data_IF_507528287483
#
_entry.id   IF_507528287483
#
_cell.length_a   1.000
_cell.length_b   1.000
_cell.length_c   1.000
_cell.angle_alpha   90.00
_cell.angle_beta   90.00
_cell.angle_gamma   90.00
#
_symmetry.space_group_name_H-M   'P 1'
#
loop_
_entity.id
_entity.type
_entity.pdbx_description
1 polymer ?
#
# COMPACT_ATOMS: atom_id res chain seq x y z
N UNK A 1 -0.29 17.05 2.08
CA UNK A 1 -2.17 16.89 2.28
C UNK A 1 -1.87 16.61 4.21
N UNK A 2 -3.07 16.97 4.93
CA UNK A 2 -3.05 17.29 5.86
C UNK A 2 -4.46 16.10 6.13
N UNK A 3 -4.22 15.24 7.40
CA UNK A 3 -5.26 14.03 7.93
C UNK A 3 -6.06 14.61 8.86
N UNK A 4 -6.41 15.77 9.33
CA UNK A 4 -6.69 16.62 10.12
C UNK A 4 -8.11 16.80 10.19
N UNK A 5 -9.10 16.43 10.75
CA UNK A 5 -10.66 17.07 10.49
C UNK A 5 -10.79 18.50 10.48
N UNK A 6 -11.38 19.35 9.40
CA UNK A 6 -11.59 20.34 9.60
C UNK A 6 -12.37 21.27 10.63
N UNK A 7 -11.41 22.50 11.31
CA UNK A 7 -11.89 22.81 13.16
C UNK A 7 -13.03 23.23 12.90
N UNK A 8 -13.89 23.13 12.16
CA UNK A 8 -15.61 23.40 12.16
C UNK A 8 -16.25 21.63 11.72
N UNK A 9 -15.92 21.30 11.92
CA UNK A 9 -16.72 19.62 11.92
C UNK A 9 -15.86 18.60 12.79
N UNK A 10 -14.95 19.09 14.32
CA UNK A 10 -14.48 18.37 15.28
C UNK A 10 -15.32 18.25 15.85
N UNK A 11 -15.19 16.48 16.57
CA UNK A 11 -16.16 16.03 17.55
C UNK A 11 -17.86 15.57 16.07
N UNK A 12 -18.09 16.34 15.34
CA UNK A 12 -19.00 15.76 14.48
C UNK A 12 -18.68 14.66 13.29
N UNK A 13 -17.49 14.86 12.91
CA UNK A 13 -17.15 13.29 12.03
C UNK A 13 -15.87 13.16 12.46
N UNK A 14 -15.85 11.82 11.81
CA UNK A 14 -14.89 10.84 12.12
C UNK A 14 -14.06 11.22 10.81
N UNK A 15 -13.22 12.06 10.60
CA UNK A 15 -12.49 12.33 9.14
C UNK A 15 -10.79 12.11 9.34
N UNK A 16 -10.31 12.09 8.09
CA UNK A 16 -8.82 11.84 8.19
C UNK A 16 -8.84 10.58 7.71
N UNK A 17 -8.97 10.00 5.94
CA UNK A 17 -8.57 9.53 5.51
C UNK A 17 -7.88 8.78 4.48
N UNK A 18 -6.76 8.85 3.40
CA UNK A 18 -6.66 9.29 2.16
C UNK A 18 -6.05 7.79 1.54
N UNK A 19 -6.45 7.54 0.48
CA UNK A 19 -5.95 6.39 -0.24
C UNK A 19 -6.22 6.23 -2.13
N UNK A 20 -5.66 4.88 -2.31
CA UNK A 20 -5.64 5.30 -4.13
C UNK A 20 -5.47 3.64 -3.94
N UNK A 21 -5.82 3.23 -4.95
CA UNK A 21 -6.20 1.98 -5.87
C UNK A 21 -5.54 2.26 -7.31
N UNK A 22 -5.27 1.08 -7.78
CA UNK A 22 -4.69 0.72 -8.99
C UNK A 22 -6.04 0.93 -9.86
N UNK A 23 -6.11 1.18 -10.90
CA UNK A 23 -7.11 1.75 -11.91
C UNK A 23 -7.96 0.11 -11.99
N UNK A 24 -9.12 0.54 -12.20
CA UNK A 24 -10.04 -0.68 -12.60
C UNK A 24 -10.27 -0.89 -14.04
N UNK A 25 -9.20 -2.17 -14.72
CA UNK A 25 -9.46 -2.48 -15.56
C UNK A 25 -10.39 -3.67 -16.56
N UNK A 26 -11.76 -3.02 -16.85
CA UNK A 26 -12.82 -4.16 -17.36
C UNK A 26 -13.00 -4.34 -18.69
N UNK A 27 -12.83 -5.71 -18.80
CA UNK A 27 -12.88 -6.41 -20.45
C UNK A 27 -14.61 -7.46 -20.55
N UNK A 28 -14.91 -8.07 -21.35
CA UNK A 28 -15.71 -8.60 -22.08
C UNK A 28 -15.86 -9.52 -21.05
N UNK A 29 -14.77 -10.44 -20.27
CA UNK A 29 -14.72 -11.56 -19.27
C UNK A 29 -15.42 -11.00 -17.61
N UNK A 30 -14.87 -9.71 -17.67
CA UNK A 30 -14.89 -9.22 -16.43
C UNK A 30 -14.00 -8.15 -15.87
N UNK A 31 -13.75 -8.01 -14.75
CA UNK A 31 -12.75 -7.02 -14.33
C UNK A 31 -11.16 -8.03 -14.19
N UNK A 32 -10.17 -7.18 -15.09
CA UNK A 32 -8.72 -7.68 -15.29
C UNK A 32 -7.72 -7.07 -13.64
N UNK A 33 -7.63 -8.04 -12.88
CA UNK A 33 -7.09 -8.18 -11.59
C UNK A 33 -5.56 -8.84 -11.89
N UNK A 34 -4.63 -8.46 -11.15
CA UNK A 34 -3.28 -9.06 -11.26
C UNK A 34 -3.24 -10.65 -10.51
N UNK A 35 -2.73 -11.25 -10.90
CA UNK A 35 -2.36 -12.52 -10.57
C UNK A 35 -1.10 -13.06 -10.01
N UNK A 36 -1.54 -13.55 -9.06
CA UNK A 36 -0.06 -13.38 -7.84
C UNK A 36 0.34 -15.15 -7.63
N UNK A 37 -0.60 -16.14 -8.13
CA UNK A 37 -0.48 -17.81 -8.06
C UNK A 37 1.00 -18.42 -7.65
N UNK A 38 2.27 -17.50 -8.93
CA UNK A 38 3.55 -17.82 -8.36
C UNK A 38 4.69 -16.68 -8.42
N UNK A 39 3.79 -15.69 -7.37
CA UNK A 39 4.69 -14.73 -6.56
C UNK A 39 4.16 -14.88 -5.07
N UNK A 40 5.56 -14.92 -4.00
CA UNK A 40 5.00 -15.05 -3.02
C UNK A 40 5.36 -13.20 -2.04
N UNK A 41 5.59 -11.97 -2.85
CA UNK A 41 5.48 -10.99 -2.31
C UNK A 41 4.92 -10.04 -3.02
N UNK A 42 4.62 -8.84 -2.55
CA UNK A 42 4.64 -7.71 -2.61
C UNK A 42 5.95 -6.76 -2.61
N UNK A 43 6.39 -5.99 -3.60
CA UNK A 43 7.18 -5.38 -3.44
C UNK A 43 7.25 -3.83 -3.44
N UNK A 44 7.29 -3.00 -2.59
CA UNK A 44 7.08 -1.33 -2.66
C UNK A 44 8.42 -0.68 -2.94
N UNK A 45 8.44 0.45 -3.92
CA UNK A 45 9.60 0.90 -3.84
C UNK A 45 9.24 2.52 -3.20
N UNK A 46 9.26 3.33 -2.05
CA UNK A 46 8.73 4.15 -1.51
C UNK A 46 9.47 4.81 -0.57
N UNK A 47 9.09 6.38 -0.45
CA UNK A 47 9.73 7.03 0.44
C UNK A 47 9.16 7.92 1.12
N UNK A 48 8.76 8.03 2.40
CA UNK A 48 8.24 8.14 3.48
C UNK A 48 8.55 9.80 3.59
N UNK A 49 7.80 10.57 3.89
CA UNK A 49 7.66 11.77 3.89
C UNK A 49 6.63 12.52 5.41
N UNK A 50 6.49 14.00 5.14
CA UNK A 50 5.98 14.58 6.12
C UNK A 50 5.96 14.45 7.34
N UNK A 51 5.06 15.11 8.30
CA UNK A 51 5.44 14.63 9.99
C UNK A 51 5.43 13.54 10.38
N UNK A 52 6.18 13.40 11.64
CA UNK A 52 6.27 11.86 12.25
C UNK A 52 5.28 11.23 12.85
N UNK A 53 4.42 11.62 12.77
CA UNK A 53 2.85 10.97 13.98
C UNK A 53 2.29 10.41 12.72
N UNK A 54 2.11 10.57 11.60
CA UNK A 54 0.98 9.83 10.21
C UNK A 54 2.17 8.67 10.16
N UNK A 55 3.17 8.44 9.96
CA UNK A 55 4.52 6.95 9.66
C UNK A 55 3.54 6.43 10.28
N UNK A 56 3.18 6.17 11.03
CA UNK A 56 2.48 4.34 11.69
C UNK A 56 1.40 4.22 10.89
N UNK A 57 0.85 4.93 9.92
CA UNK A 57 -0.74 5.10 9.54
C UNK A 57 -0.97 4.48 8.52
N UNK A 58 0.55 4.25 7.29
CA UNK A 58 0.15 3.46 6.10
C UNK A 58 -0.31 2.17 6.27
N UNK A 59 -1.30 1.61 5.02
CA UNK A 59 -1.31 0.68 4.90
C UNK A 59 -1.46 0.20 3.57
N UNK A 60 -1.49 -1.34 3.37
CA UNK A 60 -1.11 -1.98 1.97
C UNK A 60 -2.81 -2.36 2.07
N UNK A 61 -3.94 -2.30 0.93
CA UNK A 61 -4.96 -3.02 0.92
C UNK A 61 -4.74 -3.71 -0.16
N UNK A 62 -5.22 -5.26 -0.57
CA UNK A 62 -5.62 -6.32 -1.43
C UNK A 62 -7.02 -6.14 -1.42
N UNK A 63 -8.03 -5.96 -2.58
CA UNK A 63 -9.04 -6.27 -2.83
C UNK A 63 -9.13 -7.45 -3.99
N UNK A 64 -9.71 -8.37 -3.28
CA UNK A 64 -9.86 -10.12 -4.02
C UNK A 64 -11.33 -9.83 -4.85
N UNK A 65 -11.46 -10.82 -5.51
CA UNK A 65 -12.73 -11.17 -6.23
C UNK A 65 -13.52 -11.81 -5.49
N UNK A 66 -13.98 -11.86 -4.42
CA UNK A 66 -14.65 -12.76 -3.64
C UNK A 66 -16.60 -12.07 -3.61
N UNK A 67 -16.97 -12.68 -2.89
CA UNK A 67 -18.28 -12.77 -2.81
C UNK A 67 -18.66 -11.43 -2.06
N UNK A 68 -18.13 -11.20 -0.92
CA UNK A 68 -18.45 -10.06 -0.27
C UNK A 68 -17.60 -8.74 -0.58
N UNK A 69 -18.10 -7.38 -1.53
CA UNK A 69 -17.22 -6.69 -1.64
C UNK A 69 -16.30 -5.82 -0.58
N UNK A 70 -16.91 -5.82 0.66
CA UNK A 70 -16.19 -5.15 1.74
C UNK A 70 -15.52 -5.99 2.18
N UNK A 71 -14.89 -7.05 1.72
CA UNK A 71 -13.40 -8.29 2.18
C UNK A 71 -12.37 -7.25 1.79
N UNK A 72 -11.44 -6.82 2.86
CA UNK A 72 -9.80 -6.24 2.27
C UNK A 72 -9.00 -7.00 3.04
N UNK A 73 -7.86 -7.36 2.32
CA UNK A 73 -6.87 -7.98 2.69
C UNK A 73 -5.98 -6.73 3.21
N UNK A 74 -5.96 -6.80 4.09
CA UNK A 74 -5.03 -5.41 5.29
C UNK A 74 -3.59 -6.16 5.17
N UNK A 75 -2.47 -4.91 5.59
CA UNK A 75 -1.45 -4.81 5.82
C UNK A 75 -0.84 -3.41 6.18
N UNK A 76 -0.51 -3.32 7.48
CA UNK A 76 0.23 -2.23 8.19
C UNK A 76 1.61 -2.26 7.34
N UNK A 77 1.79 -0.80 6.86
CA UNK A 77 2.94 -0.75 6.01
C UNK A 77 3.81 -0.20 7.41
N UNK A 78 5.47 -1.23 7.55
CA UNK A 78 6.23 -0.79 8.06
C UNK A 78 7.53 0.08 7.73
N UNK A 79 7.70 1.24 8.00
CA UNK A 79 9.00 1.74 6.97
C UNK A 79 10.13 1.61 7.70
N UNK A 80 11.41 1.05 7.32
CA UNK A 80 12.71 1.28 7.53
C UNK A 80 13.03 2.38 8.38
N UNK A 81 13.06 3.49 7.13
CA UNK A 81 13.47 4.14 7.36
C UNK A 81 12.28 5.91 7.33
N UNK A 82 13.19 6.80 8.12
CA UNK A 82 12.15 7.88 8.44
C UNK A 82 13.05 8.85 8.02
N UNK A 83 13.58 9.17 7.27
CA UNK A 83 14.73 10.87 6.55
C UNK A 83 14.68 11.34 4.95
N UNK A 84 13.25 10.36 4.83
CA UNK A 84 12.90 10.90 3.61
C UNK A 84 13.53 9.98 2.08
N UNK A 85 14.06 9.04 2.54
CA UNK A 85 15.19 8.84 1.17
C UNK A 85 13.95 7.26 1.00
N UNK A 86 14.27 6.57 -0.24
CA UNK A 86 13.80 5.88 -0.97
C UNK A 86 14.03 4.62 0.22
N UNK A 87 13.74 3.66 -0.32
CA UNK A 87 13.18 2.38 0.68
C UNK A 87 12.87 1.00 -0.10
N UNK A 88 13.38 -0.36 -0.33
CA UNK A 88 12.52 -1.33 -0.69
C UNK A 88 11.79 -2.42 0.31
N UNK A 89 10.62 -1.85 0.34
CA UNK A 89 9.59 -2.81 1.24
C UNK A 89 9.16 -3.90 0.64
N UNK A 90 9.33 -5.73 1.05
CA UNK A 90 8.60 -6.64 0.71
C UNK A 90 7.84 -7.50 1.39
N UNK A 91 6.31 -7.42 1.28
CA UNK A 91 5.77 -7.81 2.30
C UNK A 91 5.37 -9.55 2.01
N UNK A 92 5.39 -10.42 2.10
CA UNK A 92 4.97 -11.35 2.14
C UNK A 92 3.43 -11.76 1.69
N UNK A 93 2.68 -12.07 0.76
CA UNK A 93 1.12 -12.29 0.88
C UNK A 93 0.70 -12.42 1.97
N UNK A 94 1.33 -13.71 2.55
CA UNK A 94 0.88 -14.22 3.58
C UNK A 94 0.55 -13.92 4.99
N UNK A 95 1.02 -12.57 5.20
CA UNK A 95 1.03 -11.42 6.40
C UNK A 95 0.00 -10.83 6.02
N UNK A 96 -1.02 -10.61 5.25
CA UNK A 96 -1.84 -9.57 5.00
C UNK A 96 -3.47 -10.17 5.50
N UNK A 97 -3.71 -9.99 6.71
CA UNK A 97 -5.05 -10.04 7.44
C UNK A 97 -6.27 -9.44 6.97
N UNK A 98 -7.13 -10.33 6.45
CA UNK A 98 -8.67 -10.48 6.21
C UNK A 98 -9.34 -9.33 7.25
N UNK A 99 -10.16 -8.46 6.58
CA UNK A 99 -10.32 -7.72 7.45
C UNK A 99 -11.92 -7.76 7.04
N UNK A 100 -13.34 -6.69 7.34
CA UNK A 100 -14.64 -6.67 7.08
C UNK A 100 -14.76 -5.19 7.57
N UNK A 101 -15.16 -4.27 6.78
CA UNK A 101 -15.16 -2.94 7.26
C UNK A 101 -14.14 -2.32 8.89
N UNK A 102 -12.94 -3.13 8.48
CA UNK A 102 -12.07 -2.64 9.17
C UNK A 102 -11.87 -3.45 10.29
N UNK A 103 -12.99 -4.37 11.06
CA UNK A 103 -12.60 -5.77 11.57
C UNK A 103 -12.07 -6.68 10.99
N UNK A 104 -11.33 -7.57 12.71
CA UNK A 104 -10.57 -8.77 11.82
C UNK A 104 -11.99 -10.06 11.14
N UNK A 105 -12.03 -10.56 10.22
CA UNK A 105 -12.45 -11.35 10.10
C UNK A 105 -12.33 -13.08 10.50
N UNK A 106 -13.33 -13.34 11.82
CA UNK A 106 -13.38 -14.57 12.38
C UNK A 106 -12.86 -15.38 11.30
N UNK A 107 -13.93 -15.64 10.08
CA UNK A 107 -13.65 -16.90 9.23
C UNK A 107 -12.36 -16.73 8.57
N UNK A 108 -11.24 -18.24 8.49
CA UNK A 108 -10.37 -18.01 7.76
C UNK A 108 -10.62 -18.82 6.45
N UNK A 109 -10.63 -17.62 4.95
CA UNK A 109 -10.39 -17.78 3.81
C UNK A 109 -9.47 -17.74 3.66
N UNK A 110 -8.62 -18.60 2.38
CA UNK A 110 -7.49 -18.19 1.83
C UNK A 110 -7.70 -17.18 0.67
N UNK A 111 -6.95 -16.79 1.05
CA UNK A 111 -6.76 -15.07 -0.10
C UNK A 111 -6.42 -15.78 -1.66
N UNK A 112 -7.39 -15.08 -2.75
CA UNK A 112 -7.62 -15.11 -3.71
C UNK A 112 -6.17 -15.06 -4.89
N UNK A 113 -5.97 -15.53 -5.80
CA UNK A 113 -4.75 -15.58 -6.63
C UNK A 113 -4.75 -14.44 -7.52
N UNK A 114 -6.23 -13.57 -7.39
CA UNK A 114 -6.44 -12.39 -8.43
C UNK A 114 -6.85 -11.70 -7.49
N UNK A 115 -6.13 -10.37 -7.28
CA UNK A 115 -6.18 -9.14 -6.78
C UNK A 115 -6.19 -7.90 -7.86
N UNK A 116 -6.41 -6.54 -6.42
CA UNK A 116 -6.04 -5.19 -6.86
C UNK A 116 -5.30 -4.59 -5.90
N UNK A 117 -4.51 -3.62 -5.90
CA UNK A 117 -3.76 -2.72 -4.85
C UNK A 117 -3.95 -1.46 -4.60
N UNK A 118 -4.19 -1.46 -3.05
CA UNK A 118 -4.64 0.03 -3.13
C UNK A 118 -3.87 0.45 -1.44
N UNK A 119 -3.10 1.28 -1.63
CA UNK A 119 -2.33 2.01 -0.34
C UNK A 119 -3.54 3.13 -0.15
N UNK A 120 -3.09 2.82 2.00
CA UNK A 120 -4.49 3.62 2.34
C UNK A 120 -3.51 4.15 3.59
N UNK A 121 -3.77 5.90 3.82
CA UNK A 121 -3.38 5.87 5.40
C UNK A 121 -4.33 6.47 5.88
N UNK A 122 -4.62 6.13 7.78
CA UNK A 122 -5.77 6.05 8.43
C UNK A 122 -5.23 7.30 9.74
N UNK A 123 -5.63 8.46 9.24
CA UNK A 123 -5.65 10.24 10.48
C UNK A 123 -6.60 9.33 11.45
N UNK A 124 -7.14 10.43 11.95
CA UNK A 124 -8.47 11.03 13.35
C UNK A 124 -8.45 9.93 13.92
N UNK A 125 -8.93 8.82 13.63
CA UNK A 125 -9.79 7.72 14.79
C UNK A 125 -8.26 6.86 15.60
N UNK A 126 -7.14 6.44 13.96
CA UNK A 126 -6.15 6.13 14.83
C UNK A 126 -5.14 7.40 15.63
N UNK A 127 -5.49 8.04 16.16
CA UNK A 127 -4.69 9.22 16.65
C UNK A 127 -3.66 9.99 15.97
N UNK A 128 -3.30 9.86 14.47
CA UNK A 128 -2.70 9.91 13.67
C UNK A 128 -2.81 11.30 13.10
N UNK A 129 -2.07 12.46 12.89
CA UNK A 129 -2.76 14.07 12.80
C UNK A 129 -1.10 14.45 12.14
N UNK A 130 -1.94 15.54 10.94
CA UNK A 130 -0.84 16.35 10.73
C UNK A 130 -0.37 16.10 9.25
N UNK A 131 1.04 16.41 8.61
CA UNK A 131 1.34 16.56 7.10
C UNK A 131 1.28 15.38 6.88
N UNK A 132 0.83 14.41 5.88
CA UNK A 132 1.51 13.20 5.41
C UNK A 132 1.98 13.34 4.01
N UNK A 133 2.95 12.62 3.13
CA UNK A 133 3.47 12.07 2.03
C UNK A 133 3.68 10.72 2.23
N UNK A 134 3.66 10.29 0.97
CA UNK A 134 4.43 9.06 0.88
C UNK A 134 4.63 9.12 -0.70
N UNK A 135 6.17 9.11 -1.27
CA UNK A 135 6.67 9.22 -2.55
C UNK A 135 6.48 7.55 -2.70
N UNK A 136 6.12 7.15 -4.47
CA UNK A 136 5.99 5.29 -4.60
C UNK A 136 6.77 5.77 -5.96
N UNK A 137 7.37 5.12 -6.23
CA UNK A 137 7.91 4.63 -7.67
C UNK A 137 7.25 3.71 -8.30
N UNK A 138 7.54 2.72 -7.66
CA UNK A 138 6.92 1.44 -8.20
C UNK A 138 6.36 0.28 -7.36
N UNK A 139 5.29 -0.32 -7.59
CA UNK A 139 4.33 -1.59 -6.90
C UNK A 139 4.42 -2.86 -7.80
N UNK A 140 4.95 -3.70 -7.46
CA UNK A 140 5.50 -5.02 -8.33
C UNK A 140 5.09 -6.43 -7.45
N UNK A 141 5.02 -7.22 -8.18
CA UNK A 141 4.68 -8.36 -7.79
C UNK A 141 5.44 -9.42 -7.99
N UNK A 142 6.37 -9.89 -6.82
CA UNK A 142 7.66 -10.70 -6.85
C UNK A 142 8.03 -12.12 -6.44
N UNK A 143 8.76 -12.80 -7.38
CA UNK A 143 8.90 -14.36 -6.44
C UNK A 143 10.35 -14.22 -4.90
N UNK A 144 9.72 -15.16 -4.69
CA UNK A 144 11.38 -15.21 -3.67
C UNK A 144 12.57 -14.96 -4.04
N UNK A 145 13.12 -15.51 -5.35
CA UNK A 145 14.41 -15.15 -6.09
C UNK A 145 14.22 -13.57 -6.25
N UNK A 146 13.56 -12.97 -7.10
CA UNK A 146 13.58 -11.66 -7.17
C UNK A 146 13.85 -10.87 -5.67
N UNK A 147 13.08 -10.88 -5.02
CA UNK A 147 13.13 -10.41 -3.92
C UNK A 147 14.94 -10.78 -2.95
N UNK A 148 14.71 -11.61 -2.83
CA UNK A 148 16.41 -12.02 -2.36
C UNK A 148 17.63 -11.16 -3.64
N UNK A 149 16.92 -11.08 -4.95
CA UNK A 149 18.50 -10.65 -5.51
C UNK A 149 18.20 -9.08 -5.14
N UNK A 150 17.24 -8.37 -4.79
CA UNK A 150 16.92 -6.78 -4.72
C UNK A 150 17.99 -7.08 -3.15
N UNK A 151 17.75 -7.42 -2.23
CA UNK A 151 17.95 -7.15 -1.05
C UNK A 151 19.57 -7.80 -1.16
N UNK A 152 20.36 -8.87 -1.32
CA UNK A 152 21.73 -9.29 -1.68
C UNK A 152 22.10 -8.24 -2.78
N UNK A 153 21.39 -7.78 -3.74
CA UNK A 153 22.51 -7.16 -4.81
C UNK A 153 23.08 -5.60 -4.73
N UNK A 154 23.74 -5.55 -4.95
CA UNK A 154 24.69 -3.52 -4.49
C UNK A 154 23.36 -2.68 -4.30
N UNK A 155 23.41 -2.09 -3.69
CA UNK A 155 22.57 -0.99 -3.30
C UNK A 155 22.16 -0.14 -4.74
N UNK A 156 20.98 -0.25 -5.56
CA UNK A 156 20.78 0.89 -6.61
C UNK A 156 21.29 1.94 -6.42
N UNK A 157 22.36 2.49 -6.84
CA UNK A 157 22.83 4.00 -6.89
C UNK A 157 21.08 4.74 -7.86
N UNK A 158 20.76 5.57 -6.87
CA UNK A 158 19.60 6.84 -7.63
C UNK A 158 20.08 7.23 -8.90
N UNK A 159 19.45 6.60 -9.87
CA UNK A 159 19.37 6.71 -11.33
C UNK A 159 19.25 8.54 -11.33
N UNK A 160 20.25 9.05 -11.51
CA UNK A 160 19.56 10.42 -11.87
C UNK A 160 18.83 10.65 -13.17
N UNK A 161 17.72 10.62 -13.05
CA UNK A 161 17.00 11.70 -14.12
C UNK A 161 17.90 12.39 -15.52
N UNK A 162 18.78 11.36 -16.33
CA UNK A 162 19.05 11.82 -17.95
C UNK A 162 18.09 12.65 -18.47
N UNK A 163 17.94 13.73 -18.33
CA UNK A 163 17.09 14.02 -19.62
C UNK A 163 17.23 13.47 -21.27
N UNK A 164 16.33 13.10 -22.01
CA UNK A 164 16.03 12.99 -22.69
C UNK A 164 15.90 15.04 -23.44
N UNK A 165 16.93 15.31 -23.36
CA UNK A 165 16.62 16.06 -25.02
C UNK A 165 18.02 15.37 -26.32
N UNK A 166 17.17 15.24 -26.76
CA UNK A 166 17.32 15.51 -28.36
C UNK A 166 16.72 14.32 -28.90
N UNK A 167 15.54 14.91 -28.97
CA UNK A 167 15.14 14.60 -30.67
C UNK A 167 13.88 15.92 -31.61
#
# INVERSE_FOLDING_TARGET
MRLDVQPKYQGRIRGGHAAFRNKRRMSLFGEMLEDIEFHEYLALRVRLGGHPSPHTAYFVNLQTNGPISTELWQHRLFFKRTDNRWEDIFIPFRNFVRTNNGELSEIQLEMSNKLSVGISILGGNSGSAGAYELGIDSIRIVSEEDAKSVLNGPAQSEKTDEKWNDL
#
